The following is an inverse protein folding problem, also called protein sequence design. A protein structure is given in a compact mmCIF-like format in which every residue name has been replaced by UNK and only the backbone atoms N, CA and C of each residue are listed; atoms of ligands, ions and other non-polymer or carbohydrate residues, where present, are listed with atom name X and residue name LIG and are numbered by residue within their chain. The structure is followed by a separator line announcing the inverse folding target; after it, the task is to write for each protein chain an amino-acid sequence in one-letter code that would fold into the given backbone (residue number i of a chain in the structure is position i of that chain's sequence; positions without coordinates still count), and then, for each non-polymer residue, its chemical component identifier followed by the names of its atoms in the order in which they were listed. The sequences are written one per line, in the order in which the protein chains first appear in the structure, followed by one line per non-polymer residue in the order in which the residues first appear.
data_IF_226932174849
#
_entry.id   IF_226932174849
#
_cell.length_a   1.000
_cell.length_b   1.000
_cell.length_c   1.000
_cell.angle_alpha   90.00
_cell.angle_beta   90.00
_cell.angle_gamma   90.00
#
_symmetry.space_group_name_H-M   'P 1'
#
loop_
_entity.id
_entity.type
_entity.pdbx_description
1 polymer ?
#
# COMPACT_ATOMS: atom_id res chain seq x y z
N UNK A 1 -18.82 5.78 15.76
CA UNK A 1 -18.54 6.62 14.19
C UNK A 1 -18.07 5.72 13.88
N UNK A 2 -18.48 4.96 12.50
CA UNK A 2 -17.56 3.65 11.76
C UNK A 2 -17.18 4.67 10.74
N UNK A 3 -15.74 4.36 11.40
CA UNK A 3 -14.40 5.10 9.74
C UNK A 3 -14.92 4.47 8.93
N UNK A 4 -15.31 5.14 7.78
CA UNK A 4 -16.05 4.90 6.43
C UNK A 4 -14.48 5.03 5.69
N UNK A 5 -13.88 3.70 5.75
CA UNK A 5 -13.25 3.18 4.69
C UNK A 5 -13.91 2.66 3.61
N UNK A 6 -13.81 3.32 2.38
CA UNK A 6 -14.15 3.30 1.20
C UNK A 6 -12.69 2.68 0.32
N UNK A 7 -12.92 1.38 -0.54
CA UNK A 7 -11.86 1.06 -1.29
C UNK A 7 -12.36 1.86 -2.42
N UNK A 8 -11.51 2.29 -3.08
CA UNK A 8 -11.63 2.79 -4.56
C UNK A 8 -11.02 1.56 -5.90
N UNK A 9 -9.72 1.25 -5.55
CA UNK A 9 -9.19 0.76 -6.22
C UNK A 9 -7.59 -0.37 -5.84
N UNK A 10 -7.02 -0.43 -7.19
CA UNK A 10 -5.65 -0.74 -7.12
C UNK A 10 -4.95 0.28 -7.37
N UNK A 11 -3.45 0.63 -7.04
CA UNK A 11 -2.42 1.03 -8.25
C UNK A 11 -1.78 0.04 -9.27
N UNK A 12 -1.89 0.78 -10.19
CA UNK A 12 -1.51 0.71 -11.67
C UNK A 12 -0.44 0.69 -11.35
N UNK A 13 0.75 1.31 -11.34
CA UNK A 13 2.10 1.36 -10.98
C UNK A 13 2.87 0.54 -9.63
N UNK A 14 2.15 0.13 -8.75
CA UNK A 14 2.77 -0.22 -8.17
C UNK A 14 1.52 -1.38 -7.13
N UNK A 15 3.03 -3.17 -6.98
CA UNK A 15 1.79 -4.06 -6.96
C UNK A 15 2.06 -4.05 -5.00
N UNK A 16 0.77 -4.44 -4.99
CA UNK A 16 0.44 -4.05 -3.51
C UNK A 16 -0.09 -3.05 -2.35
N UNK A 17 -0.26 -1.99 -3.68
CA UNK A 17 -0.73 -0.36 -3.09
C UNK A 17 -1.96 -0.63 -3.79
N UNK A 18 -3.02 0.43 -2.71
CA UNK A 18 -4.46 -0.06 -2.93
C UNK A 18 -5.08 1.73 -2.79
N UNK A 19 -5.59 2.09 -3.07
CA UNK A 19 -6.49 3.35 -3.15
C UNK A 19 -7.74 2.92 -1.98
N UNK A 20 -7.52 4.04 -1.41
CA UNK A 20 -9.09 3.71 -0.23
C UNK A 20 -9.42 5.33 -0.07
N UNK A 21 -10.08 5.54 0.44
CA UNK A 21 -11.02 6.84 0.45
C UNK A 21 -11.36 7.10 2.03
N UNK A 22 -10.84 7.62 2.88
CA UNK A 22 -10.86 7.63 4.31
C UNK A 22 -11.40 9.35 4.42
N UNK A 23 -12.84 9.14 5.04
CA UNK A 23 -13.64 10.69 5.64
C UNK A 23 -12.92 11.72 4.96
N UNK A 24 -13.46 11.15 3.07
CA UNK A 24 -13.53 12.06 2.21
C UNK A 24 -12.00 12.21 1.78
N UNK A 25 -11.17 11.96 2.52
CA UNK A 25 -9.51 11.76 1.75
C UNK A 25 -9.11 10.75 0.81
N UNK A 26 -8.16 10.75 0.07
CA UNK A 26 -7.60 9.56 -0.27
C UNK A 26 -6.41 9.38 0.04
N UNK A 27 -6.37 7.85 0.32
CA UNK A 27 -5.30 7.44 1.16
C UNK A 27 -5.07 6.36 0.47
N UNK A 28 -3.88 6.11 0.70
CA UNK A 28 -3.07 4.62 -0.01
C UNK A 28 -2.91 3.64 1.25
N UNK A 29 -3.00 2.04 0.91
CA UNK A 29 -2.64 1.19 2.08
C UNK A 29 -1.73 0.26 1.02
N UNK A 30 -0.98 -0.18 2.08
CA UNK A 30 0.36 -1.44 1.16
C UNK A 30 0.09 -2.64 2.04
N UNK A 31 -0.40 -3.84 1.08
CA UNK A 31 -0.49 -4.94 1.70
C UNK A 31 -0.63 -5.83 0.53
N UNK A 32 -0.69 -7.41 0.60
CA UNK A 32 -1.41 -7.93 0.43
C UNK A 32 -2.50 -9.10 1.07
N UNK A 33 -3.78 -9.62 0.18
CA UNK A 33 -4.54 -10.09 0.37
C UNK A 33 -4.85 -9.65 2.00
N UNK A 34 -5.48 -10.33 2.97
CA UNK A 34 -6.43 -9.96 4.58
C UNK A 34 -4.53 -8.69 5.23
N UNK A 35 -3.43 -8.87 4.59
CA UNK A 35 -2.52 -8.48 5.37
C UNK A 35 -2.17 -6.48 5.15
N UNK A 36 -2.92 -5.81 5.04
CA UNK A 36 -2.88 -4.36 4.97
C UNK A 36 -2.57 -3.86 6.01
N UNK A 37 -1.57 -2.86 5.29
CA UNK A 37 -0.79 -1.89 6.78
C UNK A 37 -0.65 -0.73 6.14
N UNK A 38 -1.54 0.09 7.57
CA UNK A 38 -1.56 1.77 7.18
C UNK A 38 -2.65 2.42 6.37
N UNK A 39 -2.51 3.27 6.37
CA UNK A 39 -2.58 4.59 5.43
C UNK A 39 -1.74 5.53 5.10
N UNK A 40 -1.44 5.28 4.03
CA UNK A 40 -0.20 6.67 3.34
C UNK A 40 -1.00 8.01 2.59
N UNK A 41 -0.07 8.35 2.63
CA UNK A 41 -0.66 9.86 1.98
C UNK A 41 -0.28 9.88 0.27
N UNK A 42 0.48 9.04 -0.01
CA UNK A 42 1.36 9.05 -1.47
C UNK A 42 1.30 7.11 -1.34
N UNK A 43 1.17 6.72 -3.03
CA UNK A 43 1.21 5.67 -3.65
C UNK A 43 2.56 5.05 -3.33
N UNK A 44 3.76 6.07 -3.69
CA UNK A 44 4.52 5.75 -3.06
C UNK A 44 5.54 5.55 -1.99
N UNK A 45 4.99 5.66 -0.88
CA UNK A 45 5.43 5.36 0.72
C UNK A 45 4.49 4.34 0.42
N UNK A 46 3.06 4.10 0.57
CA UNK A 46 2.63 2.96 0.25
C UNK A 46 3.74 1.64 -0.28
N UNK A 47 4.27 2.21 -1.79
CA UNK A 47 5.07 1.13 -2.23
C UNK A 47 6.11 0.91 -1.67
N UNK A 48 6.87 1.78 -1.13
CA UNK A 48 8.44 2.02 -0.16
C UNK A 48 8.18 0.91 0.99
N UNK A 49 7.15 1.28 1.57
CA UNK A 49 6.27 0.17 2.90
C UNK A 49 6.31 -1.41 2.70
N UNK A 50 5.66 -1.46 1.55
CA UNK A 50 5.31 -2.82 0.68
C UNK A 50 6.68 -3.37 0.53
N UNK A 51 7.55 -2.85 -0.20
CA UNK A 51 9.00 -3.78 -0.43
C UNK A 51 9.76 -3.73 0.96
N UNK A 52 9.62 -3.09 1.98
CA UNK A 52 10.04 -3.29 3.51
C UNK A 52 9.40 -4.27 3.86
N UNK A 53 8.64 -4.05 3.96
CA UNK A 53 7.84 -5.77 4.39
C UNK A 53 8.11 -6.96 3.79
N UNK A 54 8.38 -7.13 2.43
CA UNK A 54 8.67 -8.06 1.38
C UNK A 54 10.39 -8.42 2.24
N UNK A 55 11.30 -7.14 2.30
CA UNK A 55 12.36 -7.96 2.81
C UNK A 55 12.50 -8.06 4.10
N UNK A 56 11.53 -7.79 4.94
CA UNK A 56 11.41 -7.84 6.24
C UNK A 56 11.09 -9.44 6.51
N UNK A 57 10.25 -10.14 5.38
CA UNK A 57 9.86 -11.17 5.06
C UNK A 57 10.88 -11.89 4.46
N UNK A 58 12.13 -11.96 3.92
CA UNK A 58 13.01 -12.42 2.95
C UNK A 58 12.72 -12.52 1.53
N UNK A 59 11.95 -11.76 1.62
CA UNK A 59 11.18 -11.56 0.32
C UNK A 59 12.24 -10.91 -0.62
N UNK A 60 11.85 -10.69 -2.05
CA UNK A 60 12.76 -9.64 -3.02
C UNK A 60 11.92 -8.75 -2.98
N UNK A 61 12.38 -7.05 -2.45
CA UNK A 61 11.07 -6.02 -2.86
C UNK A 61 10.84 -5.89 -4.43
N UNK A 62 9.37 -5.49 -4.85
CA UNK A 62 8.90 -5.45 -6.26
C UNK A 62 8.55 -4.17 -6.99
N UNK A 63 8.59 -3.44 -5.90
CA UNK A 63 8.38 -2.18 -6.35
C UNK A 63 9.34 -1.15 -6.30
N UNK A 64 9.51 -0.14 -5.64
CA UNK A 64 10.84 0.75 -5.20
C UNK A 64 11.97 0.16 -5.44
N UNK A 65 11.86 -0.32 -4.28
CA UNK A 65 13.31 -1.17 -3.82
C UNK A 65 14.07 -2.00 -4.81
N UNK A 66 13.22 -2.32 -6.07
CA UNK A 66 13.95 -3.69 -6.70
C UNK A 66 15.32 -3.12 -7.08
N UNK A 67 16.07 -4.02 -6.72
CA UNK A 67 17.57 -3.94 -7.25
C UNK A 67 17.54 -4.21 -8.42
N UNK A 68 17.96 -3.32 -9.44
CA UNK A 68 17.95 -3.38 -10.46
C UNK A 68 19.98 -4.47 -10.51
#
# INVERSE_FOLDING_TARGET
MASTEIYKGKSEKYKGVYLYELRGQIKYKAGSGKMLHGFFDTEREAAVYYDKQMINKGKKPVNILKSA
#
